data_IF_913021865755
#
_entry.id   IF_913021865755
#
_cell.length_a   1.000
_cell.length_b   1.000
_cell.length_c   1.000
_cell.angle_alpha   90.00
_cell.angle_beta   90.00
_cell.angle_gamma   90.00
#
_symmetry.space_group_name_H-M   'P 1'
#
loop_
_entity.id
_entity.type
_entity.pdbx_description
1 polymer ?
#
# COMPACT_ATOMS: atom_id res chain seq x y z
N UNK A 1 -6.61 -9.24 13.41
CA UNK A 1 -5.39 -10.07 12.37
C UNK A 1 -3.95 -10.58 13.01
N UNK A 2 -3.57 -9.52 14.47
CA UNK A 2 -2.56 -10.51 15.49
C UNK A 2 -3.16 -11.88 15.89
N UNK A 3 -4.19 -12.39 16.41
CA UNK A 3 -4.54 -13.36 16.91
C UNK A 3 -5.13 -14.24 15.58
N UNK A 4 -5.50 -13.88 14.72
CA UNK A 4 -6.25 -14.65 13.55
C UNK A 4 -5.11 -15.37 12.51
N UNK A 5 -3.87 -14.96 12.88
CA UNK A 5 -2.82 -15.28 11.93
C UNK A 5 -1.31 -15.60 13.15
N UNK A 6 -1.52 -15.95 14.35
CA UNK A 6 -0.62 -16.35 14.74
C UNK A 6 0.76 -15.65 15.11
N UNK A 7 0.35 -13.88 14.60
CA UNK A 7 1.41 -13.04 14.82
C UNK A 7 1.87 -12.83 16.09
N UNK A 8 3.16 -13.13 16.75
CA UNK A 8 4.58 -13.03 17.69
C UNK A 8 4.51 -11.27 18.04
N UNK A 9 4.31 -10.40 16.77
CA UNK A 9 4.87 -9.15 16.76
C UNK A 9 4.00 -8.03 17.49
N UNK A 10 4.05 -7.12 18.34
CA UNK A 10 3.70 -5.81 18.09
C UNK A 10 3.31 -5.32 17.41
N UNK A 11 2.74 -4.06 17.13
CA UNK A 11 2.35 -3.05 15.96
C UNK A 11 3.03 -2.46 15.19
N UNK A 12 4.39 -2.22 15.94
CA UNK A 12 5.57 -1.61 15.08
C UNK A 12 6.50 -2.50 14.96
N UNK A 13 6.90 -3.87 15.03
CA UNK A 13 7.34 -4.73 14.84
C UNK A 13 6.97 -5.39 13.82
N UNK A 14 5.29 -5.07 13.36
CA UNK A 14 4.58 -5.25 12.40
C UNK A 14 5.33 -4.69 11.09
N UNK A 15 4.61 -3.55 11.38
CA UNK A 15 5.37 -2.70 10.14
C UNK A 15 6.56 -2.80 9.46
N UNK A 16 8.03 -2.72 10.74
CA UNK A 16 8.93 -3.03 10.59
C UNK A 16 8.96 -4.40 9.24
N UNK A 17 8.54 -5.44 10.26
CA UNK A 17 8.67 -6.51 9.49
C UNK A 17 8.13 -6.50 8.07
N UNK A 18 6.90 -5.81 7.85
CA UNK A 18 6.29 -6.17 6.96
C UNK A 18 6.91 -5.21 5.33
N UNK A 19 7.37 -3.41 5.97
CA UNK A 19 8.27 -3.11 5.26
C UNK A 19 9.52 -3.91 4.67
N UNK A 20 9.86 -3.96 5.29
CA UNK A 20 11.16 -5.53 4.96
C UNK A 20 10.77 -6.20 3.72
N UNK A 21 10.03 -6.93 3.99
CA UNK A 21 9.30 -8.29 2.99
C UNK A 21 9.12 -7.41 1.96
N UNK A 22 8.31 -6.36 2.15
CA UNK A 22 8.05 -5.02 0.96
C UNK A 22 8.91 -4.63 -0.22
N UNK A 23 10.46 -4.38 0.51
CA UNK A 23 11.72 -4.42 -0.10
C UNK A 23 12.22 -5.17 -0.40
N UNK A 24 12.67 -6.43 -0.34
CA UNK A 24 12.65 -7.68 -0.21
C UNK A 24 12.80 -8.32 -1.35
N UNK A 25 11.11 -8.24 -1.69
CA UNK A 25 10.49 -8.62 -2.98
C UNK A 25 10.83 -7.77 -4.22
N UNK A 26 10.99 -6.38 -3.87
CA UNK A 26 11.05 -5.17 -4.90
C UNK A 26 12.29 -5.37 -5.51
N UNK A 27 13.43 -6.09 -4.64
CA UNK A 27 14.73 -5.67 -4.50
C UNK A 27 15.34 -7.82 -5.26
N UNK A 28 14.21 -8.29 -5.44
CA UNK A 28 14.55 -9.79 -5.70
C UNK A 28 15.72 -10.50 -4.92
N UNK A 29 15.50 -9.81 -3.59
CA UNK A 29 16.74 -10.63 -2.63
C UNK A 29 15.92 -11.70 -2.10
N UNK A 30 15.01 -11.58 -1.74
CA UNK A 30 14.14 -12.96 -1.24
C UNK A 30 13.76 -13.99 -2.20
N UNK A 31 13.11 -15.11 -1.88
CA UNK A 31 12.39 -16.56 -2.43
C UNK A 31 10.88 -16.16 -2.45
N UNK A 32 10.64 -15.21 -0.97
CA UNK A 32 9.47 -14.81 -1.10
C UNK A 32 8.39 -13.93 -2.31
N UNK A 33 7.43 -14.27 -2.57
CA UNK A 33 6.93 -13.77 -3.09
C UNK A 33 5.22 -13.15 -2.67
N UNK A 34 5.09 -12.19 -3.51
CA UNK A 34 3.74 -11.41 -2.64
C UNK A 34 2.88 -11.34 -3.82
N UNK A 35 1.60 -11.76 -3.54
CA UNK A 35 0.81 -11.80 -4.90
C UNK A 35 -0.48 -11.21 -4.38
N UNK A 36 -1.12 -10.28 -5.39
CA UNK A 36 -2.35 -9.29 -4.91
C UNK A 36 -3.38 -10.10 -5.54
N UNK A 37 -4.54 -10.28 -5.24
CA UNK A 37 -5.56 -10.72 -5.98
C UNK A 37 -6.57 -10.38 -5.52
N UNK A 38 -7.76 -9.69 -6.85
CA UNK A 38 -9.11 -9.41 -6.82
C UNK A 38 -9.68 -10.20 -6.52
N UNK A 39 -10.50 -10.15 -5.16
CA UNK A 39 -11.49 -10.88 -4.39
C UNK A 39 -12.74 -10.66 -5.71
N UNK A 40 -13.56 -11.35 -5.82
CA UNK A 40 -14.67 -11.26 -6.96
C UNK A 40 -15.22 -10.16 -7.46
N UNK A 41 -16.64 -9.16 -7.60
CA UNK A 41 -16.13 -7.92 -8.48
C UNK A 41 -16.66 -6.90 -7.58
N UNK A 42 -16.92 -7.07 -6.31
CA UNK A 42 -17.47 -5.93 -5.35
C UNK A 42 -15.79 -4.89 -4.85
N UNK A 43 -14.31 -5.73 -5.01
CA UNK A 43 -13.18 -4.92 -5.31
C UNK A 43 -12.20 -5.00 -4.42
N UNK A 44 -13.10 -6.13 -3.56
CA UNK A 44 -12.12 -6.42 -2.25
C UNK A 44 -10.85 -7.11 -3.08
N UNK A 45 -9.54 -6.82 -2.11
CA UNK A 45 -8.25 -7.23 -2.35
C UNK A 45 -7.61 -8.22 -1.39
N UNK A 46 -6.67 -8.95 -1.80
CA UNK A 46 -5.66 -9.71 -0.65
C UNK A 46 -4.36 -9.55 -1.18
N UNK A 47 -3.61 -9.04 -0.68
CA UNK A 47 -2.75 -9.33 -0.66
C UNK A 47 -1.96 -10.36 0.24
N UNK A 48 -0.94 -11.65 -0.14
CA UNK A 48 -1.15 -12.60 0.25
C UNK A 48 0.79 -12.74 0.36
N UNK A 49 1.82 -12.71 1.27
CA UNK A 49 2.88 -12.85 1.28
C UNK A 49 3.19 -14.51 1.52
N UNK A 50 4.14 -15.37 0.71
CA UNK A 50 4.45 -16.26 0.12
C UNK A 50 5.69 -17.17 0.30
N UNK A 51 6.02 -17.90 1.41
CA UNK A 51 7.56 -18.23 1.63
C UNK A 51 7.66 -19.55 0.68
N UNK A 52 8.66 -19.47 -0.51
CA UNK A 52 8.65 -20.43 -1.48
C UNK A 52 9.86 -21.15 -0.91
N UNK A 53 9.46 -22.46 -0.51
CA UNK A 53 10.15 -24.00 0.11
C UNK A 53 10.69 -24.61 -1.00
N UNK A 54 10.60 -24.23 -2.35
CA UNK A 54 11.04 -25.16 -3.55
C UNK A 54 9.99 -26.17 -3.87
N UNK A 55 9.24 -27.05 -2.98
CA UNK A 55 8.27 -28.21 -3.01
C UNK A 55 6.85 -27.42 -2.98
N UNK A 56 6.48 -26.23 -2.60
CA UNK A 56 5.20 -25.79 -1.63
C UNK A 56 5.76 -24.27 -1.38
N UNK A 57 4.32 -23.19 -1.80
CA UNK A 57 4.69 -22.22 -0.95
C UNK A 57 3.69 -21.93 0.31
N UNK A 58 4.10 -21.96 1.17
CA UNK A 58 3.32 -21.15 2.45
C UNK A 58 3.08 -19.77 2.45
N UNK A 59 1.53 -19.81 2.65
CA UNK A 59 1.29 -18.50 3.17
C UNK A 59 2.19 -17.89 4.38
N UNK A 60 2.70 -16.82 4.79
CA UNK A 60 3.56 -16.44 5.85
C UNK A 60 2.48 -15.04 6.76
N UNK A 61 1.67 -14.28 5.19
CA UNK A 61 0.91 -12.79 5.70
C UNK A 61 -0.39 -12.99 5.42
N UNK A 62 -1.61 -12.53 5.23
CA UNK A 62 -2.64 -12.25 4.58
C UNK A 62 -3.32 -10.82 5.36
N UNK A 63 -3.43 -10.06 4.04
CA UNK A 63 -3.65 -8.32 4.57
C UNK A 63 -5.09 -8.48 3.42
N UNK A 64 -6.45 -8.27 3.89
CA UNK A 64 -7.71 -7.84 3.23
C UNK A 64 -7.50 -6.34 3.30
N UNK A 65 -7.96 -6.14 1.62
CA UNK A 65 -7.73 -4.94 1.30
C UNK A 65 -9.48 -4.43 1.54
N UNK A 66 -10.14 -3.79 1.45
CA UNK A 66 -11.44 -2.67 1.42
C UNK A 66 -11.20 -1.77 0.09
N UNK A 67 -12.20 -1.71 -1.14
CA UNK A 67 -11.55 -0.97 -1.61
C UNK A 67 -12.10 0.30 -1.63
N UNK A 68 -11.77 1.55 -1.53
CA UNK A 68 -11.62 2.96 -1.33
C UNK A 68 -13.30 3.09 -2.12
N UNK A 69 -13.88 4.26 -1.23
CA UNK A 69 -15.25 4.69 -1.88
C UNK A 69 -15.06 5.82 -2.62
N UNK A 70 -15.78 6.52 -3.63
CA UNK A 70 -15.63 6.91 -4.65
C UNK A 70 -14.78 8.38 -3.95
N UNK A 71 -15.43 9.17 -2.89
CA UNK A 71 -14.99 9.95 -1.87
C UNK A 71 -13.51 10.18 -1.80
N UNK A 72 -12.93 9.06 -1.04
CA UNK A 72 -11.62 8.32 -0.64
C UNK A 72 -11.15 8.45 -1.80
N UNK A 73 -11.16 8.19 -3.20
CA UNK A 73 -10.23 7.62 -3.83
C UNK A 73 -10.14 9.62 -4.96
N UNK A 74 -11.40 10.42 -4.97
CA UNK A 74 -10.85 12.05 -4.86
C UNK A 74 -10.55 12.58 -3.71
N UNK A 75 -10.29 12.42 -2.95
CA UNK A 75 -9.53 13.29 -1.65
C UNK A 75 -7.76 12.35 -1.50
N UNK A 76 -7.62 11.18 -1.95
CA UNK A 76 -6.74 10.84 -1.93
C UNK A 76 -5.93 11.07 -3.45
N UNK A 77 -6.25 11.24 -4.51
CA UNK A 77 -5.90 11.75 -6.00
C UNK A 77 -5.49 13.19 -5.49
N UNK A 78 -6.57 14.16 -4.87
CA UNK A 78 -6.26 15.70 -4.64
C UNK A 78 -4.70 15.56 -4.01
N UNK A 79 -4.85 14.85 -2.87
CA UNK A 79 -3.58 14.89 -1.97
C UNK A 79 -2.36 14.44 -2.94
N UNK A 80 -2.35 13.56 -3.93
CA UNK A 80 -1.82 13.52 -4.68
C UNK A 80 -0.52 14.14 -5.50
N UNK A 81 -1.92 15.11 -6.13
CA UNK A 81 -1.74 15.98 -7.35
C UNK A 81 -1.38 17.65 -6.42
N UNK A 82 -1.56 17.39 -4.60
CA UNK A 82 -0.77 18.80 -4.24
C UNK A 82 0.61 18.31 -4.08
N UNK A 83 0.68 16.98 -3.46
CA UNK A 83 2.12 16.77 -3.13
C UNK A 83 3.29 17.12 -4.46
N UNK A 84 2.70 16.44 -6.10
CA UNK A 84 3.10 16.53 -6.82
C UNK A 84 4.15 17.87 -7.15
N UNK A 85 2.48 19.22 -7.05
CA UNK A 85 2.89 20.23 -7.71
C UNK A 85 3.97 20.69 -6.65
N UNK A 86 4.06 20.87 -5.52
CA UNK A 86 5.05 20.88 -4.86
C UNK A 86 6.43 20.48 -4.77
N UNK A 87 6.51 19.21 -5.13
CA UNK A 87 7.84 18.80 -5.98
C UNK A 87 7.82 19.45 -7.17
N UNK A 88 7.01 19.78 -8.24
CA UNK A 88 7.24 19.92 -9.77
C UNK A 88 8.09 22.20 -9.84
N UNK A 89 6.93 22.23 -8.94
CA UNK A 89 6.72 24.36 -8.71
C UNK A 89 7.38 24.91 -7.54
N UNK A 90 7.68 23.71 -6.71
CA UNK A 90 8.11 24.16 -5.19
C UNK A 90 6.69 24.85 -4.29
N UNK A 91 6.86 25.10 -3.29
CA UNK A 91 6.09 25.07 -2.21
C UNK A 91 5.31 26.51 -2.13
N UNK A 92 6.19 27.81 -2.58
CA UNK A 92 5.48 29.07 -2.93
C UNK A 92 5.07 29.00 -4.05
N UNK A 93 5.03 28.22 -5.11
CA UNK A 93 4.36 28.61 -6.45
C UNK A 93 3.63 27.21 -6.80
N UNK A 94 3.13 26.24 -5.64
CA UNK A 94 2.00 25.43 -5.36
C UNK A 94 0.75 25.77 -6.60
N UNK A 95 0.05 27.06 -6.55
CA UNK A 95 -0.78 28.02 -6.57
C UNK A 95 -0.80 27.90 -8.62
N UNK A 96 0.61 27.93 -8.98
CA UNK A 96 1.09 27.77 -10.88
C UNK A 96 0.30 26.71 -11.45
N UNK A 97 0.72 25.68 -10.50
CA UNK A 97 0.24 24.17 -10.85
C UNK A 97 -1.37 24.24 -11.71
N UNK A 98 -1.25 23.62 -13.28
CA UNK A 98 -2.80 23.79 -13.98
C UNK A 98 -3.65 23.13 -13.28
N UNK A 99 -3.77 22.12 -11.53
CA UNK A 99 -5.05 21.26 -11.33
C UNK A 99 -4.58 21.68 -9.33
N UNK A 100 -4.00 23.26 -9.41
CA UNK A 100 -4.56 23.65 -7.98
C UNK A 100 -6.02 23.32 -7.70
N UNK A 101 -6.14 22.99 -6.53
CA UNK A 101 -7.48 23.51 -6.21
C UNK A 101 -7.63 24.77 -5.68
N UNK A 102 -8.57 25.52 -5.66
CA UNK A 102 -9.20 26.67 -5.37
C UNK A 102 -9.18 26.66 -3.74
N UNK A 103 -8.16 27.37 -2.88
CA UNK A 103 -8.54 27.84 -1.61
C UNK A 103 -10.12 28.93 -1.97
N UNK A 104 -11.49 27.89 -1.40
CA UNK A 104 -11.85 28.87 -0.79
C UNK A 104 -11.52 30.00 -0.03
N UNK A 105 -11.85 31.24 -0.35
CA UNK A 105 -11.98 32.56 0.32
C UNK A 105 -12.92 32.73 1.71
#
# INVERSE_FOLDING_TARGET
MKQKQNLSVNLNGFYLAFKESLVSCKTRESANVMVFTMNGTDGMGTLACLEDLGHKHVETLRIDFVPYTEREIQERVQLEYREMAKTLYGEEEEYAAPFAAPRRR
#
